data_IF_535002415731
#
_entry.id   IF_535002415731
#
_cell.length_a   1.000
_cell.length_b   1.000
_cell.length_c   1.000
_cell.angle_alpha   90.00
_cell.angle_beta   90.00
_cell.angle_gamma   90.00
#
_symmetry.space_group_name_H-M   'P 1'
#
loop_
_entity.id
_entity.type
_entity.pdbx_description
1 polymer ?
#
# COMPACT_ATOMS: atom_id res chain seq x y z
N UNK A 1 6.91 19.41 -31.52
CA UNK A 1 7.09 18.86 -29.91
C UNK A 1 5.83 18.80 -29.36
N UNK A 2 4.92 17.84 -28.89
CA UNK A 2 4.07 18.09 -27.84
C UNK A 2 4.44 18.00 -26.31
N UNK A 3 3.80 19.46 -25.80
CA UNK A 3 3.70 19.85 -24.62
C UNK A 3 2.77 18.90 -23.91
N UNK A 4 3.34 19.08 -22.72
CA UNK A 4 2.56 17.85 -21.76
C UNK A 4 2.18 18.96 -20.60
N UNK A 5 0.67 19.12 -20.49
CA UNK A 5 0.20 20.43 -19.52
C UNK A 5 0.86 19.35 -17.88
N UNK A 6 0.31 20.69 -17.36
CA UNK A 6 0.38 19.96 -15.41
C UNK A 6 -0.71 19.32 -15.19
N UNK A 7 -2.17 19.45 -16.03
CA UNK A 7 -2.93 18.73 -15.62
C UNK A 7 -2.65 17.78 -16.34
N UNK A 8 -2.34 17.29 -17.43
CA UNK A 8 -2.18 16.09 -18.22
C UNK A 8 -1.28 14.95 -16.75
N UNK A 9 -0.17 15.60 -16.48
CA UNK A 9 0.88 14.86 -15.53
C UNK A 9 -0.05 14.72 -14.37
N UNK A 10 -0.25 15.66 -14.04
CA UNK A 10 -1.18 15.15 -12.31
C UNK A 10 -2.00 13.92 -12.62
N UNK A 11 -3.10 14.17 -13.84
CA UNK A 11 -3.66 12.89 -14.19
C UNK A 11 -2.92 11.26 -14.47
N UNK A 12 -1.75 11.85 -14.83
CA UNK A 12 -1.18 10.43 -15.20
C UNK A 12 -0.93 10.11 -14.18
N UNK A 13 -0.01 11.12 -12.72
CA UNK A 13 0.31 10.39 -11.34
C UNK A 13 -0.83 10.18 -10.64
N UNK A 14 -1.75 10.62 -10.48
CA UNK A 14 -2.92 9.53 -10.17
C UNK A 14 -3.67 8.50 -10.67
N UNK A 15 -3.60 8.27 -11.66
CA UNK A 15 -3.84 7.16 -12.16
C UNK A 15 -2.69 6.47 -12.05
N UNK A 16 -1.73 6.37 -11.68
CA UNK A 16 -0.23 5.76 -11.16
C UNK A 16 -0.85 5.30 -9.64
N UNK A 17 -1.03 6.42 -9.02
CA UNK A 17 -1.44 5.85 -7.30
C UNK A 17 -2.18 5.26 -7.64
N UNK A 18 -3.36 4.95 -8.13
CA UNK A 18 -4.83 4.26 -7.96
C UNK A 18 -4.66 3.06 -8.54
N UNK A 19 -3.65 2.80 -9.31
CA UNK A 19 -2.99 1.11 -9.57
C UNK A 19 -2.43 0.78 -8.80
N UNK A 20 -1.23 1.39 -7.47
CA UNK A 20 -0.57 0.89 -6.91
C UNK A 20 -1.66 0.95 -5.80
N UNK A 21 -2.58 1.61 -5.46
CA UNK A 21 -3.33 1.31 -4.03
C UNK A 21 -4.39 0.04 -4.54
N UNK A 22 -4.30 -0.57 -5.33
CA UNK A 22 -5.89 -1.59 -6.06
C UNK A 22 -4.34 -2.61 -5.61
N UNK A 23 -3.04 -2.34 -6.35
CA UNK A 23 -2.49 -3.85 -6.26
C UNK A 23 -2.15 -4.26 -4.60
N UNK A 24 -1.57 -2.83 -3.98
CA UNK A 24 -1.57 -3.08 -2.66
C UNK A 24 -2.80 -3.66 -1.48
N UNK A 25 -3.84 -2.98 -2.14
CA UNK A 25 -4.93 -3.70 -1.27
C UNK A 25 -5.46 -5.33 -1.90
N UNK A 26 -4.76 -5.69 -2.89
CA UNK A 26 -5.37 -6.65 -3.31
C UNK A 26 -3.99 -7.94 -2.43
N UNK A 27 -2.69 -7.68 -2.18
CA UNK A 27 -1.85 -8.31 -1.32
C UNK A 27 -2.43 -8.23 0.13
N UNK A 28 -2.85 -6.91 0.50
CA UNK A 28 -3.86 -7.23 1.96
C UNK A 28 -4.48 -8.31 2.17
N UNK A 29 -5.30 -8.12 1.23
CA UNK A 29 -6.37 -8.70 1.38
C UNK A 29 -5.97 -10.48 1.22
N UNK A 30 -4.90 -10.90 -0.01
CA UNK A 30 -4.75 -12.16 0.51
C UNK A 30 -4.14 -12.93 1.65
N UNK A 31 -3.50 -11.82 2.52
CA UNK A 31 -2.86 -11.89 3.56
C UNK A 31 -3.61 -12.57 4.22
N UNK A 32 -4.95 -11.44 4.50
CA UNK A 32 -5.98 -11.50 5.03
C UNK A 32 -7.21 -12.58 5.23
N UNK A 33 -6.73 -13.39 4.10
CA UNK A 33 -7.58 -14.08 3.88
C UNK A 33 -6.40 -15.95 4.34
N UNK A 34 -5.24 -15.63 4.28
CA UNK A 34 -4.39 -16.38 4.30
C UNK A 34 -4.09 -17.34 5.72
N UNK A 35 -4.31 -16.16 6.49
CA UNK A 35 -4.17 -16.28 8.01
C UNK A 35 -5.42 -16.25 8.62
N UNK A 36 -6.80 -15.57 8.05
CA UNK A 36 -8.32 -15.23 8.47
C UNK A 36 -7.82 -14.47 9.70
N UNK A 37 -7.31 -13.31 9.50
CA UNK A 37 -7.10 -12.07 10.55
C UNK A 37 -7.04 -10.91 9.61
N UNK A 38 -6.81 -9.60 10.72
CA UNK A 38 -6.40 -8.35 10.08
C UNK A 38 -5.38 -8.35 10.59
N UNK A 39 -4.46 -7.50 9.96
CA UNK A 39 -3.08 -7.33 9.70
C UNK A 39 -2.19 -6.72 11.62
N UNK A 40 -3.38 -6.16 12.26
CA UNK A 40 -3.24 -6.27 13.53
C UNK A 40 -3.11 -7.13 14.49
N UNK A 41 -3.95 -7.92 14.19
CA UNK A 41 -3.96 -9.46 14.84
C UNK A 41 -3.07 -9.91 14.65
N UNK A 42 -3.30 -10.37 13.44
CA UNK A 42 -1.12 -11.17 12.93
C UNK A 42 -0.17 -10.64 13.49
N UNK A 43 0.18 -9.80 13.19
CA UNK A 43 1.23 -8.85 14.26
C UNK A 43 1.11 -9.31 15.84
N UNK A 44 0.38 -8.47 15.96
CA UNK A 44 0.25 -9.40 17.66
C UNK A 44 0.86 -10.64 18.07
N UNK A 45 -0.16 -11.71 17.03
CA UNK A 45 0.61 -12.97 17.33
C UNK A 45 1.48 -13.53 17.04
N UNK A 46 2.44 -13.34 16.15
CA UNK A 46 3.71 -13.22 15.63
C UNK A 46 4.54 -12.76 16.54
N UNK A 47 4.41 -11.35 17.28
CA UNK A 47 5.40 -11.25 18.37
C UNK A 47 5.40 -11.57 19.81
N UNK A 48 3.81 -12.35 20.04
CA UNK A 48 3.74 -12.83 21.48
C UNK A 48 4.04 -14.79 20.98
N UNK A 49 4.19 -15.18 19.87
CA UNK A 49 4.69 -16.15 19.59
C UNK A 49 6.34 -16.57 18.95
N UNK A 50 6.83 -17.49 20.30
CA UNK A 50 8.31 -17.42 20.25
C UNK A 50 8.59 -18.62 19.20
N UNK A 51 7.60 -19.36 18.41
CA UNK A 51 7.83 -20.48 17.35
C UNK A 51 9.14 -19.78 16.50
N UNK A 52 9.57 -20.55 15.35
CA UNK A 52 10.53 -19.53 14.90
C UNK A 52 10.09 -20.31 13.08
N UNK A 53 8.92 -19.80 13.03
CA UNK A 53 8.43 -20.10 11.51
C UNK A 53 9.19 -19.05 10.57
N UNK A 54 9.64 -19.00 9.89
CA UNK A 54 10.15 -18.68 8.85
C UNK A 54 9.53 -18.01 7.58
N UNK A 55 8.50 -18.44 7.69
CA UNK A 55 7.50 -18.55 6.27
C UNK A 55 6.32 -17.19 6.99
N UNK A 56 6.19 -17.61 8.56
CA UNK A 56 5.17 -16.59 8.88
C UNK A 56 5.56 -15.45 9.15
N UNK A 57 6.97 -14.78 9.37
CA UNK A 57 8.02 -13.94 9.30
C UNK A 57 8.18 -12.90 7.82
N UNK A 58 8.60 -14.03 6.93
CA UNK A 58 8.48 -13.47 5.72
C UNK A 58 7.53 -12.84 5.21
N UNK A 59 5.95 -13.30 5.79
CA UNK A 59 5.14 -12.88 5.51
C UNK A 59 4.30 -11.76 6.12
N UNK A 60 4.76 -11.48 7.26
CA UNK A 60 4.44 -10.52 8.29
C UNK A 60 5.03 -9.58 7.65
N UNK A 61 6.80 -9.45 7.05
CA UNK A 61 7.36 -8.54 6.46
C UNK A 61 6.85 -7.51 5.58
N UNK A 62 6.73 -9.23 4.48
CA UNK A 62 5.87 -8.71 3.15
C UNK A 62 4.35 -7.83 3.35
N UNK A 63 3.86 -8.16 4.26
CA UNK A 63 2.37 -8.19 4.86
C UNK A 63 2.34 -6.21 5.37
N UNK A 64 3.20 -6.29 6.18
CA UNK A 64 3.69 -4.86 6.98
C UNK A 64 4.28 -4.30 6.13
N UNK A 65 4.95 -4.41 4.67
CA UNK A 65 5.49 -3.09 3.69
C UNK A 65 4.15 -3.28 3.08
N UNK A 66 3.28 -4.26 2.86
CA UNK A 66 2.15 -3.43 1.58
C UNK A 66 1.19 -2.54 2.60
N UNK A 67 1.38 -2.96 3.93
CA UNK A 67 -0.24 -1.99 4.63
C UNK A 67 0.87 -0.57 4.78
N UNK A 68 2.04 -0.45 5.13
CA UNK A 68 3.14 0.98 5.11
C UNK A 68 2.41 1.50 3.64
N UNK A 69 2.82 0.76 2.85
CA UNK A 69 3.04 1.80 1.10
C UNK A 69 1.35 1.81 0.89
N UNK A 70 0.25 0.87 1.17
CA UNK A 70 -1.31 1.09 1.37
C UNK A 70 -1.39 2.94 1.66
N UNK A 71 -1.29 2.85 3.44
CA UNK A 71 -1.27 4.03 3.96
C UNK A 71 -0.52 5.46 3.35
N UNK A 72 0.74 4.71 2.95
CA UNK A 72 0.94 6.34 1.93
C UNK A 72 0.74 6.88 0.44
N UNK A 73 0.32 5.81 0.02
CA UNK A 73 -0.53 5.83 -0.88
C UNK A 73 -1.77 6.66 -1.45
N UNK A 74 -2.67 6.55 -0.09
CA UNK A 74 -3.48 6.82 0.63
C UNK A 74 -3.72 8.52 1.04
N UNK A 75 -2.21 8.80 1.22
CA UNK A 75 -1.69 10.31 1.31
C UNK A 75 -1.62 10.86 0.45
N UNK A 76 -0.89 10.33 -0.76
CA UNK A 76 -0.75 10.64 -1.88
C UNK A 76 -2.69 11.01 -2.51
N UNK A 77 -3.01 10.03 -2.95
CA UNK A 77 -4.23 9.99 -3.41
C UNK A 77 -4.97 11.32 -2.92
N UNK A 78 -5.17 11.62 -1.25
CA UNK A 78 -5.54 12.56 -1.11
C UNK A 78 -5.13 13.84 -1.13
N UNK A 79 -4.04 14.10 -1.45
CA UNK A 79 -3.38 15.19 -1.87
C UNK A 79 -3.91 15.10 -3.33
N UNK A 80 -3.29 14.82 -3.72
CA UNK A 80 -3.78 14.60 -5.48
C UNK A 80 -5.00 15.55 -5.62
N UNK A 81 -6.04 14.96 -4.63
CA UNK A 81 -7.63 15.06 -4.90
C UNK A 81 -7.45 16.61 -3.93
N UNK A 82 -6.82 16.79 -3.42
CA UNK A 82 -6.81 18.01 -2.47
C UNK A 82 -6.14 19.24 -3.14
N UNK A 83 -5.73 19.24 -4.30
CA UNK A 83 -4.69 20.02 -5.61
C UNK A 83 -3.57 20.47 -4.67
N UNK A 84 -2.70 19.54 -3.78
CA UNK A 84 -1.71 20.11 -3.08
C UNK A 84 -0.18 19.26 -3.59
N UNK A 85 -0.86 19.42 -4.31
CA UNK A 85 0.56 18.41 -5.22
C UNK A 85 1.33 19.42 -6.07
N UNK A 86 2.42 19.70 -5.67
CA UNK A 86 3.27 20.73 -6.52
C UNK A 86 4.03 19.62 -7.92
N UNK A 87 3.47 20.10 -9.35
CA UNK A 87 3.93 19.29 -10.19
C UNK A 87 5.27 20.22 -10.62
N UNK A 88 6.39 20.08 -10.44
CA UNK A 88 7.66 20.99 -11.04
C UNK A 88 8.24 20.08 -12.26
#
# INVERSE_FOLDING_TARGET
>A
MTTISSETIKNLYYTNVIFELHQASEKILLFEKKYNKDFSSFEKNIKETKDENYEMWDDYMEWKAYQNSYQQLLIQKKDIEDGNIKVT
#
